data_IF_965886411627
#
_entry.id   IF_965886411627
#
_cell.length_a   1.000
_cell.length_b   1.000
_cell.length_c   1.000
_cell.angle_alpha   90.00
_cell.angle_beta   90.00
_cell.angle_gamma   90.00
#
_symmetry.space_group_name_H-M   'P 1'
#
loop_
_entity.id
_entity.type
_entity.pdbx_description
1 polymer ?
#
# COMPACT_ATOMS: atom_id res chain seq x y z
N UNK A 1 8.91 4.96 22.51
CA UNK A 1 7.89 6.08 21.80
C UNK A 1 9.14 6.23 20.41
N UNK A 2 8.19 5.57 19.49
CA UNK A 2 8.83 6.34 18.19
C UNK A 2 7.86 6.94 17.11
N UNK A 3 8.18 7.92 16.47
CA UNK A 3 8.10 8.97 16.04
C UNK A 3 8.23 8.82 14.17
N UNK A 4 7.78 9.24 13.02
CA UNK A 4 7.62 9.17 11.64
C UNK A 4 8.47 10.56 11.24
N UNK A 5 9.13 10.60 10.56
CA UNK A 5 9.02 11.82 9.52
C UNK A 5 9.68 11.02 7.87
N UNK A 6 9.14 12.07 6.82
CA UNK A 6 9.82 11.56 5.69
C UNK A 6 10.24 12.91 5.04
N UNK A 7 11.58 13.05 4.54
CA UNK A 7 12.17 14.37 3.97
C UNK A 7 12.08 13.54 2.74
N UNK A 8 12.07 14.64 1.86
CA UNK A 8 12.35 14.96 0.95
C UNK A 8 13.05 16.22 0.13
N UNK A 9 14.31 15.37 -0.11
CA UNK A 9 15.83 16.65 -1.07
C UNK A 9 15.46 16.09 -2.39
N UNK A 10 15.62 17.16 -3.19
CA UNK A 10 15.87 17.20 -4.90
C UNK A 10 16.30 16.56 -5.29
N UNK A 11 17.56 15.89 -4.73
CA UNK A 11 18.28 15.45 -5.15
C UNK A 11 18.67 13.98 -5.08
N UNK A 12 18.25 13.85 -3.75
CA UNK A 12 18.21 12.15 -2.97
C UNK A 12 16.36 11.32 -3.32
N UNK A 13 16.68 9.90 -3.27
CA UNK A 13 15.58 9.13 -3.00
C UNK A 13 14.91 9.47 -2.33
N UNK A 14 13.18 9.79 -1.84
CA UNK A 14 12.46 9.53 -0.84
C UNK A 14 12.99 8.76 0.41
N UNK A 15 13.10 8.56 1.89
CA UNK A 15 13.58 8.22 3.08
C UNK A 15 12.14 8.39 3.68
N UNK A 16 12.29 7.12 4.88
CA UNK A 16 11.31 7.09 5.89
C UNK A 16 12.03 7.41 6.81
N UNK A 17 12.25 7.82 8.09
CA UNK A 17 13.02 7.54 9.17
C UNK A 17 12.32 7.54 10.37
N UNK A 18 12.79 6.32 10.96
CA UNK A 18 12.33 6.05 12.65
C UNK A 18 13.28 6.73 13.37
N UNK A 19 12.65 7.90 14.14
CA UNK A 19 12.96 8.28 15.26
C UNK A 19 12.50 8.05 16.71
N UNK A 20 13.15 8.06 17.46
CA UNK A 20 13.49 7.78 19.11
C UNK A 20 12.80 8.63 19.61
N UNK A 21 11.97 8.90 20.12
CA UNK A 21 11.43 10.52 20.70
C UNK A 21 11.91 10.83 22.08
N UNK A 22 12.17 9.99 22.92
CA UNK A 22 12.89 10.41 23.70
C UNK A 22 14.50 10.39 23.85
N UNK A 23 15.38 10.15 22.64
CA UNK A 23 16.91 10.45 22.24
C UNK A 23 16.45 11.71 21.29
N UNK A 24 15.35 11.99 20.65
CA UNK A 24 15.84 12.87 19.59
C UNK A 24 16.35 12.19 18.27
N UNK A 25 16.97 10.82 17.90
CA UNK A 25 17.82 10.07 17.15
C UNK A 25 17.13 9.47 16.32
N UNK A 26 17.69 9.45 15.07
CA UNK A 26 17.46 8.79 14.56
C UNK A 26 17.78 7.29 14.27
N UNK A 27 16.97 6.03 14.33
CA UNK A 27 17.15 5.01 14.85
C UNK A 27 17.51 4.07 13.56
N UNK A 28 16.35 4.17 12.46
CA UNK A 28 16.54 3.93 11.45
C UNK A 28 16.03 4.55 10.12
N UNK A 29 17.15 4.17 8.75
CA UNK A 29 16.46 4.79 7.68
C UNK A 29 16.19 3.87 7.01
N UNK A 30 15.03 4.38 5.92
CA UNK A 30 14.83 3.12 5.21
C UNK A 30 14.41 4.35 3.89
N UNK A 31 14.93 4.06 2.83
CA UNK A 31 14.36 4.30 1.36
C UNK A 31 13.23 3.50 0.94
N UNK A 32 12.12 4.57 1.10
CA UNK A 32 10.36 4.31 1.02
C UNK A 32 9.80 5.13 1.06
N UNK A 33 8.58 5.73 0.42
CA UNK A 33 8.42 6.46 0.04
C UNK A 33 7.15 6.33 0.75
N UNK A 34 6.64 5.62 1.27
CA UNK A 34 5.44 5.88 2.07
C UNK A 34 4.92 4.77 3.22
N UNK A 35 4.32 5.07 4.46
CA UNK A 35 3.94 4.29 5.31
C UNK A 35 2.31 3.57 4.81
N UNK A 36 2.48 2.12 5.04
CA UNK A 36 1.26 1.66 5.28
C UNK A 36 0.00 1.51 6.31
N UNK A 37 1.27 1.35 7.75
CA UNK A 37 0.55 1.93 8.69
C UNK A 37 1.78 1.95 9.96
N UNK A 38 1.65 1.67 11.49
CA UNK A 38 2.86 1.69 11.97
C UNK A 38 3.82 0.77 12.13
N UNK A 39 3.52 -0.39 10.76
CA UNK A 39 4.74 -1.56 11.27
C UNK A 39 5.05 -1.50 10.16
N UNK A 40 4.61 -1.36 8.98
CA UNK A 40 5.10 -1.65 7.53
C UNK A 40 5.15 0.00 6.54
N UNK A 41 6.39 -0.03 5.56
CA UNK A 41 6.44 1.17 4.64
C UNK A 41 6.34 0.02 3.29
N UNK A 42 5.96 1.07 1.81
CA UNK A 42 6.33 0.66 1.14
C UNK A 42 6.98 1.36 -0.23
N UNK A 43 7.95 0.49 -1.06
CA UNK A 43 8.60 1.59 -2.23
C UNK A 43 8.44 1.02 -3.15
N UNK A 44 8.04 2.01 -4.52
CA UNK A 44 7.33 1.44 -5.73
C UNK A 44 8.92 1.51 -6.56
N UNK A 45 9.46 0.52 -7.25
CA UNK A 45 10.34 0.36 -7.93
C UNK A 45 10.15 0.55 -9.99
N UNK A 46 10.48 1.88 -9.89
CA UNK A 46 10.62 2.08 -11.56
C UNK A 46 10.90 1.05 -12.61
N UNK A 47 12.41 1.14 -11.88
CA UNK A 47 13.02 0.42 -13.28
C UNK A 47 12.59 -1.30 -13.47
N UNK A 48 12.29 -1.51 -12.16
CA UNK A 48 11.92 -3.04 -11.70
C UNK A 48 10.46 -3.10 -12.08
N UNK A 49 9.79 -2.21 -12.07
CA UNK A 49 8.37 -2.39 -12.40
C UNK A 49 7.74 -3.46 -11.02
N UNK A 50 7.96 -3.11 -9.96
CA UNK A 50 8.14 -3.99 -8.40
C UNK A 50 7.61 -3.09 -7.26
N UNK A 51 6.97 -3.50 -6.45
CA UNK A 51 6.29 -2.99 -5.60
C UNK A 51 6.81 -3.80 -4.01
N UNK A 52 7.66 -3.04 -3.35
CA UNK A 52 8.74 -3.80 -1.99
C UNK A 52 7.74 -3.10 -0.94
N UNK A 53 7.25 -3.95 -0.57
CA UNK A 53 7.12 -3.69 1.79
C UNK A 53 8.20 -4.32 2.14
N UNK A 54 8.84 -3.47 3.32
CA UNK A 54 9.39 -3.37 4.44
C UNK A 54 8.56 -3.21 6.00
N UNK A 55 9.30 -4.50 6.77
CA UNK A 55 8.73 -4.05 8.43
C UNK A 55 9.47 -3.36 9.07
N UNK A 56 8.72 -2.17 9.45
CA UNK A 56 9.69 -1.00 10.11
C UNK A 56 10.66 -1.71 11.16
N UNK A 57 10.20 -1.90 11.97
CA UNK A 57 11.02 -2.71 13.48
C UNK A 57 11.58 -3.74 12.86
N UNK A 58 10.97 -4.96 12.23
CA UNK A 58 11.86 -6.23 12.25
C UNK A 58 13.21 -6.57 10.65
N UNK A 59 12.85 -7.38 10.20
CA UNK A 59 13.88 -7.25 9.41
C UNK A 59 13.34 -8.32 7.91
N UNK A 60 11.77 -8.31 8.24
CA UNK A 60 11.15 -9.36 6.70
C UNK A 60 10.94 -7.73 5.77
N UNK A 61 10.98 -8.26 4.69
CA UNK A 61 10.51 -7.63 3.53
C UNK A 61 9.95 -8.74 2.67
N UNK A 62 8.94 -8.27 1.60
CA UNK A 62 8.80 -9.20 0.50
C UNK A 62 8.15 -7.86 -0.97
N UNK A 63 8.44 -8.85 -2.04
CA UNK A 63 8.23 -8.23 -3.35
C UNK A 63 7.28 -8.44 -4.11
N UNK A 64 6.43 -7.36 -4.92
CA UNK A 64 5.51 -7.80 -5.42
C UNK A 64 5.95 -7.32 -7.05
N UNK A 65 6.06 -8.49 -7.95
CA UNK A 65 6.46 -8.38 -9.21
C UNK A 65 5.44 -7.83 -10.23
N UNK A 66 5.79 -7.34 -11.40
CA UNK A 66 5.08 -6.82 -12.77
C UNK A 66 4.00 -6.05 -12.11
N UNK A 67 4.04 -5.11 -11.41
CA UNK A 67 3.40 -3.80 -11.14
C UNK A 67 3.64 -2.79 -12.23
N UNK A 68 2.66 -2.78 -12.93
CA UNK A 68 3.38 -2.20 -14.16
C UNK A 68 2.99 -0.65 -13.93
N UNK A 69 2.29 0.27 -12.91
CA UNK A 69 2.33 1.61 -13.08
C UNK A 69 2.38 1.71 -11.47
N UNK A 70 2.70 2.90 -11.17
CA UNK A 70 3.11 3.43 -9.70
C UNK A 70 1.61 3.66 -9.19
N UNK A 71 0.89 3.54 -7.75
CA UNK A 71 0.11 3.79 -7.23
C UNK A 71 -0.05 3.99 -6.06
N UNK A 72 -1.13 4.34 -5.01
CA UNK A 72 -0.63 4.68 -3.45
C UNK A 72 -1.22 3.68 -3.68
N UNK A 73 -1.33 3.62 -1.64
CA UNK A 73 -2.08 2.77 -0.87
C UNK A 73 -3.42 3.36 -0.82
N UNK A 74 -4.54 2.74 -1.11
CA UNK A 74 -6.04 3.46 -1.16
C UNK A 74 -6.56 3.26 0.09
N UNK A 75 -6.81 1.91 1.08
CA UNK A 75 -7.29 1.84 1.84
C UNK A 75 -5.80 0.94 3.06
N UNK A 76 -6.41 0.59 4.18
CA UNK A 76 -5.31 -0.04 5.28
C UNK A 76 -6.57 -0.56 6.10
N UNK A 77 -6.64 -2.08 6.36
CA UNK A 77 -7.16 -2.65 7.44
C UNK A 77 -6.90 -3.61 8.22
N UNK A 78 -6.05 -3.69 9.36
CA UNK A 78 -5.32 -4.72 10.17
C UNK A 78 -3.99 -4.59 9.10
N UNK A 79 -3.94 -5.89 9.01
CA UNK A 79 -2.95 -6.66 7.94
C UNK A 79 -3.78 -6.55 6.64
N UNK A 80 -4.12 -6.36 5.91
CA UNK A 80 -5.15 -6.19 4.83
C UNK A 80 -4.18 -4.35 4.40
N UNK A 81 -4.01 -4.70 2.64
CA UNK A 81 -3.95 -3.08 2.19
C UNK A 81 -4.52 -3.46 1.20
N UNK A 82 -4.65 -2.49 0.32
CA UNK A 82 -5.35 -2.10 -1.13
C UNK A 82 -5.04 -1.20 -1.57
N UNK A 83 -3.85 -1.13 -2.67
CA UNK A 83 -3.15 -0.55 -3.75
C UNK A 83 -3.31 -0.71 -5.27
N UNK A 84 -3.27 0.55 -5.65
CA UNK A 84 -3.37 0.59 -6.90
C UNK A 84 -3.59 2.28 -7.58
N UNK A 85 -3.52 2.41 -8.84
CA UNK A 85 -3.61 3.66 -9.35
C UNK A 85 -5.33 4.08 -9.81
N UNK A 86 -6.15 4.77 -9.52
CA UNK A 86 -7.46 4.80 -9.99
C UNK A 86 -7.62 5.39 -10.91
N UNK A 87 -6.51 5.91 -11.25
CA UNK A 87 -6.70 7.09 -12.28
C UNK A 87 -6.05 6.77 -14.02
N UNK A 88 -5.92 5.93 -13.79
CA UNK A 88 -5.23 5.26 -15.06
C UNK A 88 -6.74 4.17 -15.77
N UNK A 89 -6.59 4.05 -17.12
CA UNK A 89 -7.79 3.46 -17.54
C UNK A 89 -7.97 2.33 -17.42
N UNK A 90 -6.60 1.63 -17.43
CA UNK A 90 -6.33 -0.14 -17.32
C UNK A 90 -6.13 -0.40 -15.89
N UNK A 91 -6.63 0.33 -14.39
CA UNK A 91 -6.80 -0.20 -13.07
C UNK A 91 -6.71 -1.86 -12.78
N UNK A 92 -5.16 -1.79 -12.18
CA UNK A 92 -5.37 -3.09 -11.41
C UNK A 92 -5.13 -2.73 -9.96
N UNK A 93 -6.00 -3.16 -8.87
CA UNK A 93 -5.95 -2.76 -7.48
C UNK A 93 -5.15 -4.41 -6.83
N UNK A 94 -4.14 -4.00 -6.32
CA UNK A 94 -3.85 -5.30 -5.40
C UNK A 94 -4.03 -5.22 -4.73
N UNK A 95 -4.56 -6.37 -4.12
CA UNK A 95 -5.17 -6.69 -2.11
C UNK A 95 -3.73 -7.62 -2.09
N UNK A 96 -3.52 -6.88 -0.59
CA UNK A 96 -2.26 -7.41 -0.02
C UNK A 96 -2.47 -7.94 1.16
N UNK A 97 -1.80 -8.95 2.03
CA UNK A 97 -1.77 -9.57 3.20
C UNK A 97 -0.98 -9.24 3.43
N UNK A 98 -0.07 -8.65 4.18
CA UNK A 98 1.29 -8.14 5.12
C UNK A 98 1.76 -9.13 5.67
N UNK A 99 1.44 -9.73 6.64
CA UNK A 99 2.21 -10.85 7.88
C UNK A 99 2.23 -12.33 6.72
N UNK A 100 1.25 -12.39 5.77
CA UNK A 100 1.51 -13.62 4.95
C UNK A 100 2.22 -13.65 3.76
N UNK A 101 2.80 -12.22 3.29
CA UNK A 101 3.83 -11.91 2.52
C UNK A 101 2.74 -12.62 1.25
N UNK A 102 1.27 -12.39 1.29
CA UNK A 102 0.81 -12.90 -0.31
C UNK A 102 -0.58 -11.78 -0.22
N UNK A 103 -0.35 -11.28 -1.99
CA UNK A 103 -1.32 -10.45 -2.87
C UNK A 103 -2.35 -11.14 -3.63
N UNK A 104 -3.00 -10.34 -4.24
CA UNK A 104 -3.97 -10.98 -5.61
C UNK A 104 -4.39 -9.72 -6.59
N UNK A 105 -3.73 -9.49 -7.57
CA UNK A 105 -4.64 -8.51 -8.43
C UNK A 105 -5.67 -8.50 -8.59
N UNK A 106 -6.40 -7.49 -9.09
CA UNK A 106 -8.08 -7.62 -9.56
C UNK A 106 -8.00 -6.48 -10.22
N UNK A 107 -8.98 -6.63 -11.30
CA UNK A 107 -9.04 -5.82 -12.42
C UNK A 107 -10.51 -5.32 -12.18
N UNK A 108 -10.53 -3.64 -11.95
CA UNK A 108 -11.70 -3.28 -11.84
C UNK A 108 -12.70 -2.91 -12.95
N UNK A 109 -14.02 -3.27 -12.55
CA UNK A 109 -14.89 -3.07 -14.06
C UNK A 109 -14.55 -1.70 -14.44
N UNK A 110 -14.94 -1.23 -16.10
CA UNK A 110 -14.60 -0.24 -16.70
C UNK A 110 -15.96 0.90 -16.13
N UNK A 111 -17.18 0.19 -15.88
CA UNK A 111 -18.06 0.71 -15.20
C UNK A 111 -18.18 1.59 -14.28
N UNK A 112 -16.84 0.82 -13.08
CA UNK A 112 -16.63 2.16 -12.14
C UNK A 112 -15.89 3.25 -12.06
N UNK A 113 -15.31 2.85 -13.18
CA UNK A 113 -14.14 4.41 -13.21
C UNK A 113 -14.41 5.70 -12.49
N UNK A 114 -15.36 5.85 -13.03
CA UNK A 114 -15.88 7.54 -12.44
C UNK A 114 -16.56 7.94 -11.13
N UNK A 115 -15.54 8.38 -10.45
CA UNK A 115 -15.97 8.64 -9.04
C UNK A 115 -15.87 7.49 -7.90
N UNK A 116 -15.30 6.61 -8.16
CA UNK A 116 -14.86 5.41 -7.84
C UNK A 116 -14.09 5.25 -6.64
N UNK A 117 -15.19 4.62 -5.05
CA UNK A 117 -14.37 4.59 -3.53
C UNK A 117 -14.12 3.26 -3.75
N UNK A 118 -13.24 2.65 -2.75
CA UNK A 118 -12.78 0.95 -2.68
C UNK A 118 -12.50 1.59 -1.02
N UNK A 119 -13.18 0.33 -0.62
CA UNK A 119 -12.95 0.26 1.03
C UNK A 119 -12.84 -1.53 1.06
N UNK A 120 -12.41 -1.71 2.09
CA UNK A 120 -12.20 -2.54 3.06
C UNK A 120 -12.80 -2.77 4.25
N UNK A 121 -13.72 -3.73 4.44
CA UNK A 121 -14.64 -4.19 5.39
C UNK A 121 -14.31 -5.07 5.95
N UNK A 122 -13.49 -5.15 7.15
CA UNK A 122 -12.61 -5.14 8.40
C UNK A 122 -13.42 -6.47 8.61
N UNK A 123 -14.39 -6.69 9.54
CA UNK A 123 -15.12 -8.34 9.92
C UNK A 123 -15.78 -9.09 8.66
N UNK A 124 -15.69 -8.87 7.25
CA UNK A 124 -16.24 -10.02 6.49
C UNK A 124 -15.32 -10.23 5.55
N UNK A 125 -13.44 -9.77 5.60
CA UNK A 125 -12.65 -9.55 4.42
C UNK A 125 -13.17 -9.53 3.29
N UNK A 126 -13.99 -8.90 3.24
CA UNK A 126 -14.52 -8.22 1.92
C UNK A 126 -14.23 -6.72 1.66
N UNK A 127 -13.89 -6.25 0.22
CA UNK A 127 -13.70 -5.23 -0.56
C UNK A 127 -15.28 -4.68 -1.25
N UNK A 128 -15.55 -3.39 -0.16
CA UNK A 128 -16.66 -2.58 -1.10
C UNK A 128 -15.93 -1.55 -1.87
N UNK A 129 -16.69 -2.03 -3.16
CA UNK A 129 -16.38 -0.79 -4.54
C UNK A 129 -17.78 0.24 -4.92
N UNK A 130 -17.60 1.29 -4.40
CA UNK A 130 -19.09 2.35 -4.32
C UNK A 130 -18.63 3.07 -5.68
N UNK A 131 -19.58 3.31 -6.71
CA UNK A 131 -19.79 4.94 -7.19
C UNK A 131 -20.53 5.61 -7.21
N UNK A 132 -21.24 6.74 -7.30
CA UNK A 132 -22.34 7.49 -7.32
C UNK A 132 -23.92 6.82 -7.46
N UNK A 133 -24.05 5.57 -8.45
CA UNK A 133 -25.02 5.13 -8.79
C UNK A 133 -24.79 3.85 -8.17
N UNK A 134 -23.57 2.73 -7.76
CA UNK A 134 -23.84 1.33 -7.67
C UNK A 134 -22.67 0.76 -6.64
N UNK A 135 -22.87 -0.14 -6.01
CA UNK A 135 -22.13 -0.89 -4.69
C UNK A 135 -21.99 -2.24 -5.07
N UNK A 136 -20.77 -2.95 -5.49
CA UNK A 136 -19.90 -3.84 -5.50
C UNK A 136 -19.17 -4.87 -4.48
N UNK A 137 -19.72 -5.48 -4.13
CA UNK A 137 -18.77 -6.39 -2.61
C UNK A 137 -18.16 -7.56 -2.97
N UNK A 138 -16.72 -7.84 -2.98
CA UNK A 138 -16.01 -8.78 -3.56
C UNK A 138 -15.69 -9.46 -2.39
N UNK A 139 -15.35 -10.73 -2.57
CA UNK A 139 -15.03 -11.60 -1.22
C UNK A 139 -13.68 -11.69 -1.19
N UNK A 140 -12.98 -11.17 -0.38
CA UNK A 140 -11.62 -12.09 -0.54
C UNK A 140 -10.74 -13.22 0.44
N UNK A 141 -11.92 -13.67 0.83
CA UNK A 141 -11.49 -15.20 1.94
C UNK A 141 -10.38 -15.94 1.18
N UNK A 142 -10.27 -16.04 0.11
CA UNK A 142 -9.67 -16.93 -0.94
C UNK A 142 -8.11 -16.27 -1.38
N UNK A 143 -7.76 -15.50 -0.59
CA UNK A 143 -6.30 -14.79 -0.38
C UNK A 143 -5.16 -16.32 0.24
#
# INVERSE_FOLDING_TARGET
>A
TYGESIFKNSTEEDSTCVVNLQTMRIEKKYSGVGLVNMKWSYRYHHKKKSLEFYEITGNQSFTIPDVKDSGDVIDVSGDYVLFGNLEEKKQAVYLIQLTNHTWKKMNIPGKLRNDMEIHLVKTQKKILITNKKRAYLVDVSSL
#
